data_IF_091487102460
#
_entry.id   IF_091487102460
#
_cell.length_a   1.000
_cell.length_b   1.000
_cell.length_c   1.000
_cell.angle_alpha   90.00
_cell.angle_beta   90.00
_cell.angle_gamma   90.00
#
_symmetry.space_group_name_H-M   'P 1'
#
loop_
_entity.id
_entity.type
_entity.pdbx_description
1 polymer ?
#
# COMPACT_ATOMS: atom_id res chain seq x y z
N UNK A 1 -18.74 -14.38 -18.37
CA UNK A 1 -17.82 -13.15 -18.09
C UNK A 1 -18.69 -12.10 -18.00
N UNK A 2 -17.70 -11.46 -16.75
CA UNK A 2 -18.37 -10.14 -16.17
C UNK A 2 -16.83 -8.95 -16.35
N UNK A 3 -16.84 -8.40 -18.00
CA UNK A 3 -16.52 -6.85 -18.44
C UNK A 3 -16.88 -5.79 -17.17
N UNK A 4 -15.95 -5.50 -16.81
CA UNK A 4 -16.58 -3.73 -16.25
C UNK A 4 -15.44 -2.95 -16.61
N UNK A 5 -15.93 -2.40 -17.60
CA UNK A 5 -15.29 -1.12 -18.17
C UNK A 5 -15.26 -0.12 -16.93
N UNK A 6 -14.36 0.55 -15.92
CA UNK A 6 -14.80 1.73 -15.29
C UNK A 6 -14.21 3.05 -16.06
N UNK A 7 -15.08 3.98 -16.55
CA UNK A 7 -14.82 5.39 -16.52
C UNK A 7 -13.42 5.62 -15.73
N UNK A 8 -12.97 6.54 -15.95
CA UNK A 8 -11.56 7.18 -15.62
C UNK A 8 -12.08 8.27 -14.56
N UNK A 9 -11.45 7.77 -13.19
CA UNK A 9 -11.72 8.85 -11.96
C UNK A 9 -11.42 10.28 -12.32
N UNK A 10 -12.40 11.46 -11.77
CA UNK A 10 -11.84 12.58 -11.75
C UNK A 10 -10.73 13.05 -10.62
N UNK A 11 -10.14 12.25 -10.06
CA UNK A 11 -8.84 12.31 -9.45
C UNK A 11 -7.73 11.21 -9.97
N UNK A 12 -6.73 12.30 -10.86
CA UNK A 12 -5.66 11.39 -11.33
C UNK A 12 -5.32 10.47 -10.38
N UNK A 13 -5.74 8.97 -10.63
CA UNK A 13 -5.58 7.99 -10.13
C UNK A 13 -3.97 7.49 -10.30
N UNK A 14 -2.89 7.44 -9.43
CA UNK A 14 -1.62 6.61 -9.68
C UNK A 14 -1.65 5.29 -9.84
N UNK A 15 -0.46 4.76 -10.82
CA UNK A 15 -0.81 3.46 -10.99
C UNK A 15 -0.96 2.97 -10.18
N UNK A 16 0.22 2.71 -9.15
CA UNK A 16 0.00 2.01 -8.24
C UNK A 16 -1.35 1.78 -7.44
N UNK A 17 -2.49 2.75 -7.27
CA UNK A 17 -3.56 2.66 -7.07
C UNK A 17 -4.89 2.17 -8.01
N UNK A 18 -4.51 2.02 -9.50
CA UNK A 18 -4.95 1.28 -10.06
C UNK A 18 -4.38 -0.74 -10.15
N UNK A 19 -3.21 -0.47 -9.79
CA UNK A 19 -3.19 -1.99 -9.42
C UNK A 19 -3.26 -2.47 -8.41
N UNK A 20 -3.58 -1.86 -7.26
CA UNK A 20 -4.17 -1.97 -5.67
C UNK A 20 -5.62 -2.48 -6.47
N UNK A 21 -6.14 -1.68 -7.11
CA UNK A 21 -7.60 -1.76 -7.00
C UNK A 21 -7.99 -3.22 -8.58
N UNK A 22 -7.14 -3.30 -9.28
CA UNK A 22 -7.03 -5.15 -9.70
C UNK A 22 -6.96 -5.97 -8.57
N UNK A 23 -5.58 -6.07 -7.78
CA UNK A 23 -5.81 -7.04 -6.35
C UNK A 23 -6.87 -7.07 -5.80
N UNK A 24 -7.31 -6.41 -5.33
CA UNK A 24 -8.94 -6.19 -4.58
C UNK A 24 -10.34 -6.67 -5.66
N UNK A 25 -9.99 -6.59 -7.06
CA UNK A 25 -10.74 -7.37 -8.13
C UNK A 25 -10.82 -8.55 -8.01
N UNK A 26 -9.53 -8.86 -7.65
CA UNK A 26 -9.09 -10.56 -7.21
C UNK A 26 -9.21 -11.44 -6.54
N UNK A 27 -9.57 -10.95 -5.37
CA UNK A 27 -9.90 -11.00 -3.80
C UNK A 27 -11.41 -11.30 -3.78
N UNK A 28 -11.91 -10.60 -4.37
CA UNK A 28 -13.62 -10.62 -4.22
C UNK A 28 -14.10 -11.24 -5.30
N UNK A 29 -13.52 -11.61 -6.23
CA UNK A 29 -13.66 -12.63 -7.14
C UNK A 29 -13.15 -14.45 -6.83
N UNK A 30 -12.49 -14.59 -6.13
CA UNK A 30 -11.41 -15.38 -5.68
C UNK A 30 -12.28 -15.86 -4.13
N UNK A 31 -12.63 -14.66 -3.39
CA UNK A 31 -13.93 -15.11 -2.17
C UNK A 31 -15.44 -15.53 -2.95
N UNK A 32 -16.23 -15.48 -4.10
CA UNK A 32 -17.42 -15.51 -4.53
C UNK A 32 -17.05 -16.73 -5.22
N UNK A 33 -16.08 -17.20 -6.26
CA UNK A 33 -15.31 -18.38 -7.03
C UNK A 33 -15.10 -19.83 -5.78
N UNK A 34 -14.66 -19.22 -4.19
CA UNK A 34 -14.24 -20.52 -3.77
C UNK A 34 -16.04 -20.99 -2.73
N UNK A 35 -16.55 -19.74 -2.75
CA UNK A 35 -17.92 -19.92 -2.20
C UNK A 35 -18.94 -20.62 -2.88
N UNK A 36 -18.92 -20.37 -4.44
CA UNK A 36 -19.95 -21.12 -4.96
C UNK A 36 -19.38 -22.42 -4.92
N UNK A 37 -17.92 -22.47 -5.64
CA UNK A 37 -17.42 -24.14 -5.66
C UNK A 37 -17.54 -24.98 -4.54
N UNK A 38 -17.95 -24.74 -3.22
CA UNK A 38 -17.78 -25.82 -2.81
C UNK A 38 -16.79 -26.65 -2.03
N UNK A 39 -15.58 -26.44 -2.63
CA UNK A 39 -14.40 -27.49 -2.62
C UNK A 39 -13.19 -26.66 -1.86
N UNK A 40 -12.96 -27.62 -1.29
CA UNK A 40 -11.71 -27.13 0.24
C UNK A 40 -10.47 -26.87 -1.09
N UNK A 41 -9.92 -25.46 -1.21
CA UNK A 41 -8.85 -25.47 -1.86
C UNK A 41 -7.10 -25.77 -0.50
N UNK A 42 -6.41 -27.10 -0.55
CA UNK A 42 -5.51 -27.26 -0.29
C UNK A 42 -4.68 -26.17 0.51
N UNK A 43 -4.56 -25.45 -1.04
CA UNK A 43 -3.68 -24.35 -1.28
C UNK A 43 -4.15 -23.33 -2.07
N UNK A 44 -3.84 -21.78 -1.41
CA UNK A 44 -4.17 -20.85 -2.58
C UNK A 44 -2.85 -19.92 -2.88
N UNK A 45 -2.85 -19.70 -4.30
CA UNK A 45 -1.45 -18.36 -4.52
C UNK A 45 -2.57 -17.35 -5.37
N UNK A 46 -2.16 -15.83 -4.57
CA UNK A 46 -2.72 -14.99 -5.73
C UNK A 46 -1.24 -14.43 -5.83
N UNK A 47 -1.43 -13.33 -7.45
CA UNK A 47 -0.50 -13.54 -7.94
C UNK A 47 -0.45 -12.22 -8.63
N UNK A 48 0.52 -10.48 -7.97
CA UNK A 48 0.53 -9.43 -8.77
C UNK A 48 1.97 -8.94 -9.22
N UNK A 49 2.40 -8.69 -10.47
CA UNK A 49 3.23 -8.01 -11.05
C UNK A 49 3.69 -6.58 -10.45
N UNK A 50 2.96 -6.11 -9.66
CA UNK A 50 3.04 -4.88 -8.67
C UNK A 50 4.24 -4.93 -7.80
N UNK A 51 5.58 -4.29 -7.80
CA UNK A 51 6.00 -4.79 -7.11
C UNK A 51 5.90 -3.63 -5.70
N UNK A 52 4.95 -2.44 -5.63
CA UNK A 52 4.94 -1.50 -4.80
C UNK A 52 3.09 -2.60 -4.17
N UNK A 53 2.40 -2.58 -4.92
CA UNK A 53 1.24 -3.64 -4.12
C UNK A 53 1.06 -4.16 -3.31
N UNK A 54 2.36 -5.36 -3.66
CA UNK A 54 2.54 -6.73 -2.49
C UNK A 54 2.96 -5.98 -1.41
N UNK A 55 4.15 -4.90 -1.81
CA UNK A 55 4.26 -4.51 0.33
C UNK A 55 3.01 -4.24 0.72
N UNK A 56 1.96 -3.60 -0.08
CA UNK A 56 0.69 -2.85 0.64
C UNK A 56 0.24 -3.82 1.27
N UNK A 57 0.21 -4.91 0.73
CA UNK A 57 -1.01 -6.24 0.66
C UNK A 57 -0.30 -6.69 1.99
N UNK A 58 0.99 -7.15 2.03
CA UNK A 58 1.38 -7.90 3.16
C UNK A 58 1.70 -6.78 4.82
N UNK A 59 1.82 -5.41 4.25
CA UNK A 59 1.84 -4.59 5.78
C UNK A 59 0.50 -4.31 6.39
N UNK A 60 0.21 -4.21 7.38
CA UNK A 60 -1.35 -3.81 8.22
C UNK A 60 -1.95 -2.45 7.49
N UNK A 61 -3.14 -3.24 7.06
CA UNK A 61 -3.92 -1.67 6.75
C UNK A 61 -3.58 -0.07 7.23
N UNK A 62 -3.38 -0.28 8.23
CA UNK A 62 -3.42 0.93 9.58
C UNK A 62 -2.22 1.33 8.92
N UNK A 63 -1.31 1.01 8.17
CA UNK A 63 0.03 1.45 7.91
C UNK A 63 -0.27 2.73 7.04
N UNK A 64 -1.17 2.30 6.04
CA UNK A 64 -1.48 3.53 4.65
C UNK A 64 -2.22 4.47 4.92
N UNK A 65 -2.08 5.49 4.28
CA UNK A 65 -3.14 6.39 3.84
C UNK A 65 -4.93 6.03 3.41
N UNK A 66 -5.93 6.39 3.69
CA UNK A 66 -7.04 6.05 3.56
C UNK A 66 -7.14 5.26 2.24
N UNK A 67 -7.15 6.13 0.95
CA UNK A 67 -7.24 5.18 0.00
C UNK A 67 -7.04 3.36 -0.33
N UNK A 68 -5.31 3.51 0.52
CA UNK A 68 -4.80 2.27 0.42
C UNK A 68 -5.10 1.68 1.75
N UNK A 69 -5.45 1.86 3.02
CA UNK A 69 -6.05 1.63 3.76
C UNK A 69 -7.35 0.49 3.46
N UNK A 70 -8.04 1.26 3.35
CA UNK A 70 -9.64 0.87 3.29
C UNK A 70 -9.49 -0.45 2.16
N UNK A 71 -8.50 -0.26 0.83
CA UNK A 71 -8.15 -1.44 0.37
C UNK A 71 -7.81 -2.50 0.49
N UNK A 72 -6.55 -2.72 1.82
CA UNK A 72 -5.97 -3.15 2.07
C UNK A 72 -6.64 -4.02 3.01
N UNK A 73 -6.99 -3.28 3.93
CA UNK A 73 -7.92 -3.99 4.84
C UNK A 73 -9.34 -5.30 3.94
N UNK A 74 -9.93 -4.57 3.18
CA UNK A 74 -10.86 -5.47 2.52
C UNK A 74 -10.09 -7.17 1.97
N UNK A 75 -8.93 -6.63 1.21
CA UNK A 75 -8.49 -7.43 0.46
C UNK A 75 -7.63 -8.75 1.85
N UNK A 76 -7.02 -7.97 2.77
CA UNK A 76 -6.95 -9.26 4.30
C UNK A 76 -8.35 -9.42 4.95
N UNK A 77 -9.46 -8.89 4.61
CA UNK A 77 -10.73 -9.56 5.31
C UNK A 77 -11.00 -10.95 4.08
N UNK A 78 -10.54 -10.70 3.32
CA UNK A 78 -11.13 -11.98 2.14
C UNK A 78 -10.14 -12.95 1.99
N UNK A 79 -8.78 -12.48 2.05
CA UNK A 79 -7.83 -13.11 1.71
C UNK A 79 -6.43 -13.39 2.38
N UNK A 80 -5.74 -14.57 2.91
CA UNK A 80 -3.94 -14.13 3.48
C UNK A 80 -3.04 -13.64 3.21
N UNK A 81 -2.89 -12.69 3.82
CA UNK A 81 -1.52 -11.92 3.00
C UNK A 81 -0.08 -12.63 2.35
N UNK A 82 -0.25 -13.80 3.41
CA UNK A 82 0.93 -14.70 3.19
C UNK A 82 0.87 -15.24 1.71
N UNK A 83 -0.74 -15.79 0.82
CA UNK A 83 -0.79 -16.57 -0.21
C UNK A 83 -0.44 -15.45 -1.59
N UNK A 84 -0.03 -14.19 -0.95
CA UNK A 84 0.44 -13.03 -2.29
C UNK A 84 1.51 -13.22 -2.49
N UNK A 85 1.99 -13.05 -3.83
CA UNK A 85 3.06 -13.14 -4.79
C UNK A 85 3.56 -12.54 -5.76
N UNK A 86 4.69 -12.31 -5.67
CA UNK A 86 5.26 -11.50 -6.66
C UNK A 86 5.65 -12.23 -7.95
N UNK A 87 4.80 -12.01 -9.77
CA UNK A 87 5.23 -12.39 -10.45
C UNK A 87 5.60 -11.79 -11.62
N UNK A 88 6.73 -11.91 -12.57
CA UNK A 88 7.03 -10.89 -13.36
C UNK A 88 5.90 -10.32 -14.34
N UNK A 89 6.33 -9.14 -14.72
CA UNK A 89 5.19 -8.66 -15.61
C UNK A 89 4.98 -9.48 -16.92
N UNK A 90 6.24 -9.60 -17.89
CA UNK A 90 6.36 -10.03 -18.36
C UNK A 90 5.44 -11.50 -18.97
N UNK A 91 5.37 -12.46 -17.51
CA UNK A 91 4.60 -13.60 -17.20
C UNK A 91 3.62 -13.20 -16.39
N UNK A 92 2.96 -12.07 -16.41
CA UNK A 92 1.53 -12.04 -15.84
C UNK A 92 0.77 -11.91 -16.99
N UNK A 93 -0.22 -12.50 -17.08
CA UNK A 93 -1.49 -12.63 -18.41
C UNK A 93 -2.33 -11.94 -17.90
N UNK A 94 -2.78 -11.07 -16.86
CA UNK A 94 -3.76 -9.54 -16.80
C UNK A 94 -3.12 -8.90 -17.07
N UNK A 95 -1.83 -8.68 -17.63
CA UNK A 95 -1.57 -7.48 -17.82
C UNK A 95 -1.37 -7.83 -19.65
N UNK A 96 -1.91 -8.13 -20.22
CA UNK A 96 -1.98 -8.54 -21.84
C UNK A 96 -3.33 -8.43 -22.11
N UNK A 97 -4.45 -8.58 -21.21
CA UNK A 97 -5.49 -8.52 -21.36
C UNK A 97 -6.13 -7.15 -21.11
N UNK A 98 -5.48 -6.47 -20.05
CA UNK A 98 -5.42 -5.03 -19.08
C UNK A 98 -5.00 -3.83 -20.72
N UNK A 99 -4.07 -4.23 -21.28
CA UNK A 99 -3.18 -3.19 -22.13
C UNK A 99 -4.55 -3.13 -23.32
N UNK A 100 -5.12 -4.02 -23.75
CA UNK A 100 -6.04 -4.50 -24.76
C UNK A 100 -5.00 -5.20 -26.11
N UNK A 101 -5.54 -6.04 -25.98
CA UNK A 101 -4.67 -7.06 -26.94
C UNK A 101 -6.10 -7.40 -28.41
N UNK A 102 -5.85 -7.69 -29.59
CA UNK A 102 -6.60 -8.15 -31.11
C UNK A 102 -6.59 -9.67 -30.80
N UNK A 103 -8.34 -9.86 -31.26
CA UNK A 103 -8.39 -11.24 -31.30
C UNK A 103 -7.44 -12.45 -31.36
N UNK A 104 -7.18 -11.75 -33.12
CA UNK A 104 -6.23 -12.61 -33.28
C UNK A 104 -5.07 -12.74 -32.32
N UNK A 105 -4.24 -11.78 -31.59
CA UNK A 105 -3.14 -12.04 -30.77
C UNK A 105 -3.83 -12.89 -29.48
N UNK A 106 -5.01 -12.43 -29.10
CA UNK A 106 -4.88 -13.22 -27.66
C UNK A 106 -5.30 -14.57 -27.85
N UNK A 107 -5.70 -14.81 -29.11
CA UNK A 107 -6.10 -16.47 -29.76
C UNK A 107 -4.63 -16.85 -30.08
N UNK A 108 -3.76 -16.64 -30.23
CA UNK A 108 -2.11 -17.43 -30.64
C UNK A 108 -1.29 -16.95 -28.93
N UNK A 109 -1.82 -16.24 -28.25
CA UNK A 109 -0.97 -16.34 -26.83
C UNK A 109 -1.07 -17.14 -25.61
N UNK A 110 -0.41 -18.33 -26.05
CA UNK A 110 -0.37 -19.11 -25.12
C UNK A 110 -0.15 -18.76 -23.24
N UNK A 111 0.62 -17.85 -23.07
CA UNK A 111 0.24 -17.21 -21.75
C UNK A 111 -0.83 -17.20 -21.17
N UNK A 112 -1.78 -16.03 -22.33
CA UNK A 112 -3.28 -15.63 -21.36
C UNK A 112 -4.08 -17.57 -21.57
N UNK A 113 -3.90 -18.29 -22.19
CA UNK A 113 -4.38 -19.58 -21.85
C UNK A 113 -4.25 -20.77 -21.00
N UNK A 114 -2.77 -20.46 -20.93
CA UNK A 114 -2.17 -21.74 -20.40
C UNK A 114 -1.40 -21.38 -18.97
N UNK A 115 -1.34 -20.12 -18.92
CA UNK A 115 -0.75 -19.53 -17.85
C UNK A 115 1.45 -19.58 -18.47
N UNK A 116 2.14 -18.89 -17.60
CA UNK A 116 3.50 -19.61 -17.40
C UNK A 116 3.65 -21.15 -17.24
N UNK A 117 4.85 -21.39 -18.15
CA UNK A 117 5.22 -22.85 -18.10
C UNK A 117 5.42 -23.04 -16.51
N UNK A 118 6.27 -22.37 -15.80
CA UNK A 118 6.51 -22.66 -14.58
C UNK A 118 5.52 -22.88 -13.58
N UNK A 119 3.85 -22.55 -13.63
CA UNK A 119 3.20 -22.74 -13.20
C UNK A 119 2.51 -24.33 -13.07
N UNK A 120 2.35 -25.11 -14.09
CA UNK A 120 2.57 -26.48 -14.55
C UNK A 120 3.42 -27.20 -13.99
N UNK A 121 4.70 -26.53 -13.52
CA UNK A 121 5.89 -27.20 -12.60
C UNK A 121 5.46 -27.09 -11.26
N UNK A 122 6.28 -28.04 -10.25
CA UNK A 122 5.92 -28.14 -8.69
C UNK A 122 6.32 -27.12 -8.04
N UNK A 123 5.34 -26.35 -7.01
CA UNK A 123 5.73 -25.01 -6.41
C UNK A 123 7.26 -24.67 -6.14
N UNK A 124 7.64 -25.69 -5.64
CA UNK A 124 9.16 -25.60 -5.55
C UNK A 124 9.98 -25.12 -6.48
N UNK A 125 9.82 -24.66 -8.02
CA UNK A 125 10.42 -24.62 -8.72
C UNK A 125 9.68 -23.33 -9.21
N UNK A 126 8.50 -22.65 -8.57
CA UNK A 126 7.93 -21.06 -8.81
C UNK A 126 9.26 -20.23 -8.45
N UNK A 127 9.26 -18.99 -9.44
CA UNK A 127 10.06 -18.20 -9.45
C UNK A 127 9.04 -17.12 -8.18
N UNK A 128 9.35 -17.55 -6.79
CA UNK A 128 9.10 -16.55 -5.83
C UNK A 128 9.74 -15.30 -5.78
N UNK A 129 10.21 -14.69 -6.25
CA UNK A 129 10.88 -13.10 -5.55
C UNK A 129 10.36 -12.52 -4.52
N UNK A 130 11.38 -12.06 -3.46
CA UNK A 130 11.86 -11.46 -2.14
C UNK A 130 11.10 -9.90 -2.56
N UNK A 131 10.20 -9.39 -1.76
CA UNK A 131 9.60 -8.13 -2.04
C UNK A 131 10.38 -7.17 -2.11
N UNK A 132 10.74 -6.50 -3.43
CA UNK A 132 11.53 -5.12 -3.34
C UNK A 132 11.11 -4.05 -2.60
N UNK A 133 12.04 -3.55 -1.87
CA UNK A 133 12.07 -2.23 -1.11
C UNK A 133 12.00 -0.94 -1.87
N UNK A 134 10.89 -0.39 -3.02
CA UNK A 134 10.88 0.75 -3.37
C UNK A 134 10.70 1.67 -2.79
N UNK A 135 11.24 3.37 -2.91
CA UNK A 135 10.83 4.29 -1.92
C UNK A 135 9.66 4.33 -2.30
N UNK A 136 8.72 4.26 -3.38
CA UNK A 136 7.13 4.63 -3.52
C UNK A 136 6.51 3.83 -2.38
N UNK A 137 6.55 2.93 -2.26
CA UNK A 137 5.83 1.83 -0.74
C UNK A 137 5.66 3.41 0.47
N UNK A 138 6.54 4.08 0.51
CA UNK A 138 7.03 5.03 1.88
C UNK A 138 5.60 6.13 1.59
N UNK A 139 5.50 6.43 -0.22
CA UNK A 139 4.88 7.65 -0.42
C UNK A 139 3.28 7.36 0.25
N UNK A 140 2.80 6.55 0.56
CA UNK A 140 1.42 5.90 1.16
C UNK A 140 1.27 5.53 2.56
N UNK A 141 2.55 5.50 3.07
CA UNK A 141 2.75 5.24 4.55
C UNK A 141 2.32 6.76 5.14
N UNK A 142 1.59 6.15 6.37
CA UNK A 142 1.06 7.24 7.10
C UNK A 142 2.61 7.63 8.32
N UNK A 143 2.47 9.04 7.96
CA UNK A 143 3.18 9.34 8.78
C UNK A 143 2.56 9.62 10.31
N UNK A 144 3.28 8.40 11.52
CA UNK A 144 3.25 8.12 12.74
C UNK A 144 4.29 9.65 13.38
N UNK A 145 3.60 10.24 13.75
CA UNK A 145 4.33 11.41 14.99
C UNK A 145 3.53 10.84 16.57
N UNK A 146 5.07 9.74 16.74
CA UNK A 146 4.65 10.03 18.25
C UNK A 146 5.38 11.10 18.44
N UNK A 147 3.73 11.83 19.62
CA UNK A 147 3.90 12.76 20.73
C UNK A 147 4.64 12.02 21.58
N UNK A 148 5.99 12.15 22.04
CA UNK A 148 6.56 11.57 23.43
C UNK A 148 5.98 13.00 24.37
N UNK A 149 5.29 12.91 25.70
CA UNK A 149 4.60 13.71 26.62
C UNK A 149 5.91 13.18 27.45
N UNK A 150 7.39 14.41 27.38
CA UNK A 150 7.68 14.49 28.46
C UNK A 150 7.39 15.14 29.97
N UNK A 151 7.82 14.64 31.05
CA UNK A 151 7.12 15.08 32.31
C UNK A 151 6.10 16.54 32.38
N UNK A 152 5.34 16.86 33.33
CA UNK A 152 4.31 17.93 33.30
C UNK A 152 5.48 19.31 34.03
N UNK A 153 6.54 19.16 34.23
CA UNK A 153 7.58 20.51 34.52
C UNK A 153 7.16 21.31 33.40
N UNK A 154 7.37 20.70 32.24
CA UNK A 154 7.15 21.30 30.71
C UNK A 154 5.62 22.08 30.68
N UNK A 155 4.22 21.53 30.94
CA UNK A 155 3.92 22.03 31.42
C UNK A 155 3.26 23.25 32.26
N UNK A 156 4.37 23.74 33.41
CA UNK A 156 3.58 24.48 34.39
C UNK A 156 3.96 25.89 33.61
N UNK A 157 4.61 25.81 32.83
CA UNK A 157 4.57 27.67 32.11
C UNK A 157 3.30 28.06 31.26
N UNK A 158 2.56 26.71 30.83
CA UNK A 158 1.40 26.75 30.48
C UNK A 158 0.40 27.33 31.06
N UNK A 159 0.41 27.00 32.44
CA UNK A 159 -0.44 27.45 33.47
C UNK A 159 -0.28 28.46 34.06
N UNK A 160 0.89 29.00 34.27
CA UNK A 160 1.44 30.36 34.39
C UNK A 160 0.82 31.50 34.01
N UNK A 161 0.57 31.51 32.19
CA UNK A 161 -0.21 32.60 31.87
C UNK A 161 -1.80 32.32 31.16
N UNK A 162 -2.19 32.97 31.52
CA UNK A 162 -3.50 33.22 30.90
C UNK A 162 -4.15 33.46 29.15
N UNK A 163 -2.95 33.63 28.78
CA UNK A 163 -3.42 33.62 27.19
C UNK A 163 -1.64 33.23 26.78
N UNK A 164 -1.91 32.47 25.73
CA UNK A 164 -0.52 31.95 24.67
C UNK A 164 -0.05 33.06 24.25
N UNK A 165 -0.28 34.52 23.73
CA UNK A 165 0.40 35.34 23.44
C UNK A 165 1.34 36.13 24.46
N UNK A 166 0.99 35.97 25.43
CA UNK A 166 1.65 36.52 26.77
C UNK A 166 2.65 35.72 26.90
N UNK A 167 2.41 34.51 26.84
CA UNK A 167 3.52 33.37 26.75
C UNK A 167 4.52 33.05 25.78
N UNK A 168 4.02 33.23 24.76
CA UNK A 168 5.19 34.08 23.33
C UNK A 168 6.00 34.60 23.33
N UNK A 169 5.56 35.88 23.90
CA UNK A 169 6.14 37.44 24.29
C UNK A 169 6.97 37.12 25.43
N UNK A 170 6.65 36.29 26.45
CA UNK A 170 7.34 36.07 27.59
C UNK A 170 9.09 35.37 26.97
N UNK A 171 8.70 34.27 26.19
CA UNK A 171 9.90 33.19 25.94
C UNK A 171 10.16 34.17 24.87
N UNK A 172 10.17 35.08 24.26
CA UNK A 172 10.86 35.49 22.92
C UNK A 172 11.72 36.70 23.57
N UNK A 173 11.12 36.89 24.85
CA UNK A 173 12.18 38.04 25.23
C UNK A 173 13.30 37.70 26.09
N UNK A 174 13.25 36.61 26.73
CA UNK A 174 13.71 35.66 27.45
C UNK A 174 15.07 34.96 26.42
N UNK A 175 14.59 34.44 25.32
CA UNK A 175 15.24 34.10 24.53
C UNK A 175 16.52 35.41 23.74
N UNK A 176 15.86 36.55 23.47
CA UNK A 176 16.66 37.57 23.03
C UNK A 176 17.26 38.18 24.04
N UNK A 177 17.09 38.27 25.23
CA UNK A 177 18.13 38.12 26.56
C UNK A 177 19.15 37.16 26.82
N UNK A 178 18.73 36.15 26.43
CA UNK A 178 20.04 34.93 26.37
C UNK A 178 20.79 35.26 25.37
N UNK A 179 20.29 35.61 23.96
CA UNK A 179 21.65 35.97 22.74
C UNK A 179 22.57 37.01 23.13
N UNK A 180 21.69 38.38 23.61
CA UNK A 180 22.58 39.94 23.99
C UNK A 180 23.82 39.22 25.42
N UNK A 181 23.05 38.38 26.00
CA UNK A 181 24.35 38.03 27.14
C UNK A 181 25.45 36.84 26.54
N UNK A 182 25.03 36.17 25.48
CA UNK A 182 26.05 35.55 24.92
C UNK A 182 26.89 36.31 23.75
N UNK A 183 26.40 37.22 22.89
CA UNK A 183 26.88 38.03 22.38
C UNK A 183 28.11 38.88 23.37
N UNK A 184 27.41 39.40 24.62
CA UNK A 184 28.55 40.48 25.74
C UNK A 184 29.85 39.09 25.92
N UNK A 185 29.83 38.06 25.65
CA UNK A 185 30.82 36.83 26.61
C UNK A 185 32.34 36.96 25.46
N UNK A 186 32.21 37.68 24.25
CA UNK A 186 33.21 38.03 23.05
C UNK A 186 33.47 39.06 23.17
#
# INVERSE_FOLDING_TARGET
>A
MRSKSKVAPLKATTLPRLELSGALLLAQLYAKVKDILCIEFSKTYLWTDSTIVLPWIKAPSRSWKTFVANRVSEIQELTTPSDWYHIDGRENPADIVSRGSSPGELQTNNLCWQGPEWLKLSSHRWPISKPINSNDVLLEQKTIVNITVSNAETLSIFRRFSSLDKLVRVVSLCRRLISLCQMLKH
#
